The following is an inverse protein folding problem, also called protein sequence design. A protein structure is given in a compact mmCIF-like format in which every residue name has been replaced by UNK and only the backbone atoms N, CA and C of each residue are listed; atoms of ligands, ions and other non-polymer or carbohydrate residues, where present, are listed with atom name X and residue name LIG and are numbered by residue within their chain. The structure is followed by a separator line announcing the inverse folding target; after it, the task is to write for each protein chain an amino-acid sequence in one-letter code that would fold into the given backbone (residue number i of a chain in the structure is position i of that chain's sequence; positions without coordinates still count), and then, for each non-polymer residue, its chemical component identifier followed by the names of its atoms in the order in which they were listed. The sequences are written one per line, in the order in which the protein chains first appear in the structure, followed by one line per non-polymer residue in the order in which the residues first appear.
data_IF_361540007024
#
_entry.id   IF_361540007024
#
_cell.length_a   1.000
_cell.length_b   1.000
_cell.length_c   1.000
_cell.angle_alpha   90.00
_cell.angle_beta   90.00
_cell.angle_gamma   90.00
#
_symmetry.space_group_name_H-M   'P 1'
#
loop_
_entity.id
_entity.type
_entity.pdbx_description
1 polymer ?
#
# COMPACT_ATOMS: atom_id res chain seq x y z
N UNK A 1 -57.06 -43.48 -10.56
CA UNK A 1 -56.42 -43.62 -9.58
C UNK A 1 -54.99 -43.33 -9.92
N UNK A 2 -53.95 -42.19 -8.93
CA UNK A 2 -52.48 -42.08 -9.16
C UNK A 2 -52.51 -41.41 -10.64
N UNK A 3 -52.23 -39.94 -10.37
CA UNK A 3 -51.06 -39.36 -10.97
C UNK A 3 -49.68 -39.59 -11.20
N UNK A 4 -49.09 -39.86 -12.29
CA UNK A 4 -47.66 -39.55 -12.41
C UNK A 4 -47.18 -38.65 -13.15
N UNK A 5 -46.24 -37.51 -12.18
CA UNK A 5 -45.83 -36.27 -12.81
C UNK A 5 -44.34 -36.26 -13.58
N UNK A 6 -44.87 -34.95 -14.44
CA UNK A 6 -43.72 -34.85 -15.02
C UNK A 6 -42.12 -35.10 -14.53
N UNK A 7 -40.87 -35.42 -15.24
CA UNK A 7 -40.11 -35.26 -14.58
C UNK A 7 -39.32 -34.19 -15.68
N UNK A 8 -39.54 -33.18 -15.35
CA UNK A 8 -38.31 -32.22 -16.08
C UNK A 8 -37.36 -32.16 -15.91
N UNK A 9 -36.34 -32.70 -16.79
CA UNK A 9 -35.15 -32.83 -16.16
C UNK A 9 -34.12 -31.19 -16.77
N UNK A 10 -34.67 -30.53 -15.32
CA UNK A 10 -33.51 -29.19 -15.94
C UNK A 10 -31.85 -29.63 -15.53
N UNK A 11 -31.26 -29.55 -16.64
CA UNK A 11 -30.08 -29.40 -16.64
C UNK A 11 -29.35 -27.98 -16.30
N UNK A 12 -29.30 -28.08 -14.73
CA UNK A 12 -28.66 -27.15 -14.21
C UNK A 12 -27.56 -27.00 -14.95
N UNK A 13 -27.06 -25.90 -15.60
CA UNK A 13 -26.01 -25.47 -16.48
C UNK A 13 -24.98 -24.90 -14.84
N UNK A 14 -24.40 -25.46 -14.33
CA UNK A 14 -22.98 -25.07 -13.52
C UNK A 14 -22.26 -23.75 -14.48
N UNK A 15 -22.52 -23.00 -14.24
CA UNK A 15 -21.96 -21.62 -14.06
C UNK A 15 -20.64 -21.72 -13.48
N UNK A 16 -19.75 -22.15 -14.02
CA UNK A 16 -18.58 -22.07 -13.24
C UNK A 16 -18.11 -21.26 -13.78
N UNK A 17 -18.31 -19.70 -12.76
CA UNK A 17 -18.34 -18.85 -12.52
C UNK A 17 -16.23 -18.98 -12.68
N UNK A 18 -15.45 -18.61 -13.22
CA UNK A 18 -14.05 -18.71 -13.09
C UNK A 18 -13.85 -17.38 -12.77
N UNK A 19 -13.64 -17.73 -11.22
CA UNK A 19 -13.20 -16.58 -10.85
C UNK A 19 -11.95 -15.62 -11.90
N UNK A 20 -11.93 -14.85 -12.44
CA UNK A 20 -11.07 -14.02 -13.58
C UNK A 20 -10.21 -13.49 -12.35
N UNK A 21 -9.24 -14.38 -11.79
CA UNK A 21 -7.89 -13.58 -11.38
C UNK A 21 -7.45 -12.57 -13.04
N UNK A 22 -8.02 -11.20 -12.83
CA UNK A 22 -7.23 -10.23 -13.64
C UNK A 22 -6.01 -10.27 -13.41
N UNK A 23 -5.15 -11.03 -14.81
CA UNK A 23 -4.45 -11.10 -15.08
C UNK A 23 -3.54 -9.26 -15.46
N UNK A 24 -2.75 -8.77 -14.84
CA UNK A 24 -2.62 -7.59 -14.85
C UNK A 24 -1.62 -7.84 -16.29
N UNK A 25 -1.36 -6.71 -16.72
CA UNK A 25 -0.42 -6.78 -18.04
C UNK A 25 1.02 -7.65 -17.70
N UNK A 26 1.32 -8.66 -18.63
CA UNK A 26 2.35 -9.43 -17.97
C UNK A 26 3.58 -8.52 -17.89
N UNK A 27 4.28 -8.86 -16.73
CA UNK A 27 5.76 -7.72 -16.62
C UNK A 27 6.61 -8.08 -17.13
N UNK A 28 7.21 -7.53 -18.01
CA UNK A 28 8.41 -7.58 -18.92
C UNK A 28 9.20 -7.30 -17.72
N UNK A 29 9.62 -7.04 -17.09
CA UNK A 29 10.76 -6.94 -15.79
C UNK A 29 10.21 -7.00 -14.58
N UNK A 30 10.74 -8.39 -13.63
CA UNK A 30 10.77 -8.46 -12.28
C UNK A 30 11.82 -8.65 -11.38
N UNK A 31 12.01 -8.26 -10.57
CA UNK A 31 13.08 -8.52 -9.73
C UNK A 31 12.89 -8.06 -8.48
N UNK A 32 13.16 -9.26 -7.32
CA UNK A 32 13.21 -9.06 -5.89
C UNK A 32 14.43 -8.43 -5.70
N UNK A 33 14.98 -7.86 -4.49
CA UNK A 33 15.64 -7.19 -3.69
C UNK A 33 15.25 -7.05 -2.44
N UNK A 34 15.72 -8.53 -1.65
CA UNK A 34 15.20 -8.93 -0.15
C UNK A 34 13.64 -8.54 -0.24
N UNK A 35 13.26 -7.88 0.61
CA UNK A 35 11.69 -7.70 0.99
C UNK A 35 10.81 -6.63 -0.36
N UNK A 36 11.85 -5.96 -1.32
CA UNK A 36 11.07 -5.24 -2.60
C UNK A 36 11.06 -5.99 -3.59
N UNK A 37 10.21 -5.36 -4.35
CA UNK A 37 10.09 -6.01 -5.66
C UNK A 37 9.95 -5.11 -6.98
N UNK A 38 10.51 -4.76 -7.83
CA UNK A 38 10.75 -3.80 -8.89
C UNK A 38 10.01 -4.54 -9.97
N UNK A 39 8.98 -3.83 -10.60
CA UNK A 39 8.46 -4.80 -11.37
C UNK A 39 8.33 -3.03 -12.80
N UNK A 40 7.98 -3.86 -13.92
CA UNK A 40 7.81 -3.28 -15.31
C UNK A 40 6.68 -3.85 -16.09
N UNK A 41 6.17 -3.11 -16.88
CA UNK A 41 4.81 -3.12 -17.61
C UNK A 41 4.76 -2.30 -19.05
N UNK A 42 4.77 -3.05 -20.17
CA UNK A 42 4.30 -2.34 -21.04
C UNK A 42 3.13 -1.73 -21.22
N UNK A 43 2.91 0.12 -21.04
CA UNK A 43 2.01 1.07 -21.06
C UNK A 43 1.35 0.75 -22.42
N UNK A 44 0.05 1.00 -23.14
CA UNK A 44 -0.74 1.23 -24.09
C UNK A 44 0.15 2.39 -25.15
N UNK A 45 0.92 3.43 -24.40
CA UNK A 45 1.29 4.17 -25.39
C UNK A 45 3.15 3.76 -25.86
N UNK A 46 3.45 2.40 -25.66
CA UNK A 46 4.58 1.89 -25.88
C UNK A 46 5.85 2.57 -24.33
N UNK A 47 4.93 3.47 -23.80
CA UNK A 47 5.87 3.22 -22.48
C UNK A 47 6.27 2.35 -21.26
N UNK A 48 7.43 2.32 -20.93
CA UNK A 48 8.01 1.50 -20.03
C UNK A 48 7.34 1.98 -18.34
N UNK A 49 6.12 1.60 -17.86
CA UNK A 49 5.91 1.55 -16.57
C UNK A 49 6.15 1.02 -15.58
N UNK A 50 7.61 1.52 -14.81
CA UNK A 50 7.81 0.64 -13.66
C UNK A 50 7.18 1.27 -12.01
N UNK A 51 7.41 0.39 -11.14
CA UNK A 51 7.38 0.33 -9.52
C UNK A 51 8.06 -0.53 -9.13
N UNK A 52 8.33 0.00 -7.63
CA UNK A 52 8.68 -0.81 -6.77
C UNK A 52 7.75 -1.16 -5.81
N UNK A 53 7.48 -2.75 -5.11
CA UNK A 53 6.41 -2.55 -4.32
C UNK A 53 6.70 -3.04 -2.86
N UNK A 54 6.32 -3.35 -1.75
CA UNK A 54 5.98 -4.46 -0.56
C UNK A 54 4.77 -4.50 -0.40
N UNK A 55 4.16 -6.16 -0.48
CA UNK A 55 2.91 -6.22 0.22
C UNK A 55 3.05 -7.08 1.80
N UNK A 56 1.88 -5.91 2.45
CA UNK A 56 1.87 -6.58 3.84
C UNK A 56 0.83 -7.70 4.05
N UNK A 57 0.48 -8.25 4.74
CA UNK A 57 -0.32 -9.49 4.68
C UNK A 57 -0.57 -9.64 6.20
N UNK A 58 -1.67 -9.90 6.71
CA UNK A 58 -1.82 -10.60 8.14
C UNK A 58 -2.85 -12.03 7.99
N UNK A 59 -2.91 -12.70 9.14
CA UNK A 59 -3.74 -13.78 8.76
C UNK A 59 -4.71 -13.31 9.11
N UNK A 60 -6.01 -13.69 8.19
CA UNK A 60 -7.69 -13.69 8.45
C UNK A 60 -8.33 -13.50 9.51
N UNK A 61 -9.07 -12.46 9.97
CA UNK A 61 -9.54 -12.67 11.44
C UNK A 61 -10.35 -13.76 11.89
N UNK A 62 -11.11 -14.38 10.97
CA UNK A 62 -12.12 -15.56 11.21
C UNK A 62 -11.05 -16.71 11.26
N UNK A 63 -10.02 -16.76 10.76
CA UNK A 63 -8.84 -17.70 10.87
C UNK A 63 -8.10 -18.11 11.92
N UNK A 64 -7.84 -16.68 12.97
CA UNK A 64 -7.12 -16.85 14.03
C UNK A 64 -6.90 -17.72 14.80
N UNK A 65 -8.12 -18.70 14.95
CA UNK A 65 -8.00 -20.01 15.40
C UNK A 65 -7.75 -21.20 15.12
N UNK A 66 -7.65 -21.08 13.80
CA UNK A 66 -6.84 -22.58 12.57
C UNK A 66 -5.84 -22.63 13.37
N UNK A 67 -5.06 -23.96 12.64
CA UNK A 67 -3.77 -24.49 12.56
C UNK A 67 -2.98 -23.79 11.57
N UNK A 68 -1.93 -23.51 11.44
CA UNK A 68 -1.09 -22.28 10.72
C UNK A 68 -0.58 -22.50 9.02
N UNK A 69 -0.92 -23.83 8.94
CA UNK A 69 -1.13 -24.72 7.93
C UNK A 69 -2.35 -24.40 7.10
N UNK A 70 -3.66 -23.89 7.60
CA UNK A 70 -4.83 -23.64 7.11
C UNK A 70 -4.78 -22.02 7.15
N UNK A 71 -4.75 -20.87 8.32
CA UNK A 71 -4.53 -19.70 8.04
C UNK A 71 -4.47 -18.91 6.73
N UNK A 72 -4.95 -18.28 5.89
CA UNK A 72 -5.60 -17.71 5.03
C UNK A 72 -4.66 -16.55 5.44
N UNK A 73 -3.51 -16.51 4.52
CA UNK A 73 -3.07 -14.92 4.42
C UNK A 73 -3.94 -13.49 3.81
N UNK A 74 -4.21 -12.69 4.02
CA UNK A 74 -5.48 -11.37 3.44
C UNK A 74 -4.04 -10.19 2.88
N UNK A 75 -3.85 -9.57 2.43
CA UNK A 75 -3.43 -8.09 1.61
C UNK A 75 -3.74 -7.20 2.42
N UNK A 76 -3.26 -6.64 3.37
CA UNK A 76 -3.31 -5.31 4.33
C UNK A 76 -3.26 -3.81 4.25
N UNK A 77 -1.88 -3.77 2.85
CA UNK A 77 -1.37 -2.81 2.80
C UNK A 77 -0.42 -2.93 1.70
N UNK A 78 -0.20 -2.16 0.69
CA UNK A 78 0.81 -2.48 -0.52
C UNK A 78 2.11 -1.38 -0.41
N UNK A 79 2.70 -0.91 -0.26
CA UNK A 79 3.26 0.17 -0.34
C UNK A 79 4.78 0.26 -1.52
N UNK A 80 4.02 1.33 -2.36
CA UNK A 80 4.97 0.91 -3.45
C UNK A 80 5.63 2.45 -3.73
N UNK A 81 6.51 2.33 -4.58
CA UNK A 81 7.18 3.89 -5.04
C UNK A 81 7.28 3.62 -6.13
N UNK A 82 6.84 4.57 -6.99
CA UNK A 82 7.14 4.89 -8.42
C UNK A 82 7.51 6.28 -9.08
N UNK A 83 7.73 6.97 -10.34
CA UNK A 83 8.08 8.00 -10.65
C UNK A 83 7.03 8.55 -11.29
N UNK A 84 6.62 9.58 -11.34
CA UNK A 84 5.71 10.69 -11.74
C UNK A 84 6.62 11.67 -12.16
N UNK A 85 6.40 12.06 -13.35
CA UNK A 85 7.47 13.39 -13.96
C UNK A 85 8.64 13.32 -13.21
N UNK A 86 9.11 11.91 -13.22
CA UNK A 86 10.88 11.71 -12.50
C UNK A 86 10.91 11.64 -11.20
N UNK A 87 9.67 12.50 -10.15
CA UNK A 87 9.87 12.42 -9.08
C UNK A 87 9.09 10.92 -8.09
N UNK A 88 9.64 10.87 -7.49
CA UNK A 88 9.61 9.47 -6.27
C UNK A 88 8.32 9.59 -5.40
N UNK A 89 7.09 8.73 -5.65
CA UNK A 89 6.21 9.06 -5.25
C UNK A 89 6.19 7.90 -4.73
N UNK A 90 5.83 7.99 -3.23
CA UNK A 90 5.53 6.52 -2.40
C UNK A 90 3.54 6.35 -2.35
N UNK A 91 3.21 5.46 -2.45
CA UNK A 91 1.69 5.11 -2.80
C UNK A 91 1.55 4.32 -1.77
N UNK A 92 0.32 4.20 -0.94
CA UNK A 92 -0.12 3.28 0.25
C UNK A 92 -1.55 3.21 -0.37
N UNK A 93 -2.08 1.39 -1.02
CA UNK A 93 -3.24 1.08 -0.93
C UNK A 93 -3.83 0.39 0.12
N UNK A 94 -4.45 0.85 0.58
CA UNK A 94 -5.03 -0.20 2.00
C UNK A 94 -6.35 -0.57 1.50
N UNK A 95 -7.14 -1.66 2.16
CA UNK A 95 -8.32 -1.90 1.69
C UNK A 95 -9.47 -1.24 1.65
N UNK A 96 -10.38 -1.59 0.62
CA UNK A 96 -11.62 -1.15 1.03
C UNK A 96 -12.48 -0.75 2.46
N UNK A 97 -13.04 0.10 2.73
CA UNK A 97 -13.96 -0.40 4.15
C UNK A 97 -12.92 0.90 5.14
N UNK A 98 -11.49 1.08 4.71
CA UNK A 98 -10.84 1.96 5.62
C UNK A 98 -11.59 3.45 6.14
N UNK A 99 -11.39 3.69 7.20
CA UNK A 99 -11.57 5.08 7.35
C UNK A 99 -11.53 6.12 7.03
N UNK A 100 -11.66 6.90 6.06
CA UNK A 100 -11.14 7.96 5.43
C UNK A 100 -10.51 9.11 6.11
N UNK A 101 -11.56 9.30 6.88
CA UNK A 101 -11.34 10.60 8.24
C UNK A 101 -10.37 10.22 9.06
N UNK A 102 -9.58 9.11 8.98
CA UNK A 102 -8.27 9.05 10.23
C UNK A 102 -6.66 8.98 9.17
N UNK A 103 -7.25 8.72 7.77
CA UNK A 103 -5.86 8.14 7.46
C UNK A 103 -5.09 7.59 7.21
N UNK A 104 -4.03 7.56 7.41
CA UNK A 104 -2.74 6.77 7.22
C UNK A 104 -1.56 7.38 8.22
N UNK A 105 -1.07 6.76 9.56
CA UNK A 105 -0.18 7.60 10.16
C UNK A 105 0.91 6.52 10.19
N UNK A 106 2.03 7.49 10.01
CA UNK A 106 3.26 6.98 9.27
C UNK A 106 4.39 7.00 10.16
N UNK A 107 5.35 6.16 10.65
CA UNK A 107 6.47 6.22 11.83
C UNK A 107 7.43 5.60 10.85
N UNK A 108 8.79 6.08 11.21
CA UNK A 108 9.75 5.18 10.56
C UNK A 108 11.09 4.46 12.09
N UNK A 109 11.13 3.49 11.82
CA UNK A 109 12.31 2.63 12.62
C UNK A 109 11.59 2.22 13.75
N UNK A 110 10.33 3.05 14.63
CA UNK A 110 9.63 3.02 15.65
C UNK A 110 8.40 3.15 15.72
N UNK A 111 7.23 2.57 16.62
CA UNK A 111 5.79 2.86 15.99
C UNK A 111 5.40 3.58 17.20
N UNK A 112 6.13 4.47 18.17
CA UNK A 112 5.81 5.91 19.06
C UNK A 112 6.24 6.70 18.88
N UNK A 113 6.66 7.52 19.57
CA UNK A 113 6.77 8.99 19.01
C UNK A 113 8.12 9.17 18.54
N UNK A 114 8.96 8.89 18.74
CA UNK A 114 10.61 8.50 18.01
C UNK A 114 10.69 8.08 16.92
N UNK A 115 9.57 7.52 16.15
CA UNK A 115 9.40 7.48 14.76
C UNK A 115 8.58 8.68 14.13
N UNK A 116 8.32 9.71 14.60
CA UNK A 116 8.10 10.59 13.83
C UNK A 116 8.64 10.75 12.36
N UNK A 117 7.98 11.40 11.33
CA UNK A 117 8.97 12.02 10.24
C UNK A 117 8.53 13.07 9.96
N UNK A 118 9.35 13.43 10.44
CA UNK A 118 9.74 15.19 9.63
C UNK A 118 10.26 15.43 8.55
N UNK A 119 9.90 16.39 7.69
CA UNK A 119 10.12 17.25 6.57
C UNK A 119 10.07 18.89 6.66
N UNK A 120 11.06 19.28 6.09
CA UNK A 120 10.86 21.16 5.76
C UNK A 120 9.86 21.48 4.54
N UNK A 121 9.13 21.93 4.75
CA UNK A 121 7.77 22.44 4.04
C UNK A 121 8.28 23.95 4.04
N UNK A 122 8.51 24.57 2.35
CA UNK A 122 8.20 26.13 2.06
C UNK A 122 6.80 26.08 2.98
N UNK A 123 6.77 27.43 4.31
CA UNK A 123 5.98 28.24 4.54
C UNK A 123 5.94 30.04 4.63
N UNK A 124 5.11 30.40 5.41
CA UNK A 124 5.45 31.87 6.24
C UNK A 124 5.43 31.94 7.48
N UNK A 125 5.92 32.71 8.10
CA UNK A 125 6.01 32.85 9.33
C UNK A 125 4.69 33.51 10.03
N UNK A 126 4.16 34.83 11.25
CA UNK A 126 3.23 35.07 11.62
C UNK A 126 3.34 36.05 10.80
N UNK A 127 4.61 36.96 10.61
CA UNK A 127 4.49 38.03 9.75
C UNK A 127 4.29 38.01 8.09
N UNK A 128 4.40 36.99 7.72
CA UNK A 128 3.86 36.57 6.64
C UNK A 128 5.39 36.30 5.84
N UNK A 129 6.31 36.41 6.18
CA UNK A 129 7.92 35.99 5.09
C UNK A 129 7.76 34.64 5.16
N UNK A 130 8.73 34.33 3.54
CA UNK A 130 9.05 32.87 3.72
C UNK A 130 9.57 32.39 4.63
N UNK A 131 9.46 31.42 5.15
CA UNK A 131 10.31 30.31 5.99
C UNK A 131 10.12 28.83 5.81
N UNK A 132 11.53 28.16 6.17
CA UNK A 132 11.81 26.91 6.20
C UNK A 132 10.96 26.55 7.51
N UNK A 133 9.84 25.43 7.56
CA UNK A 133 8.74 24.90 8.49
C UNK A 133 9.28 23.85 8.30
N UNK A 134 9.54 22.61 10.02
CA UNK A 134 9.55 21.79 10.20
C UNK A 134 8.28 20.91 10.47
N UNK A 135 7.73 20.11 9.87
CA UNK A 135 6.60 19.49 10.17
C UNK A 135 6.62 18.12 10.58
N UNK A 136 5.42 17.32 11.31
CA UNK A 136 5.59 15.72 11.26
C UNK A 136 4.49 15.73 10.02
N UNK A 137 4.66 14.25 9.29
CA UNK A 137 4.36 14.14 8.03
C UNK A 137 3.04 12.93 9.13
N UNK A 138 2.38 13.08 10.23
CA UNK A 138 1.79 12.53 11.45
C UNK A 138 0.59 11.39 10.52
N UNK A 139 -0.02 12.31 9.87
CA UNK A 139 -0.51 11.39 9.06
C UNK A 139 -0.56 11.51 7.55
N UNK A 140 -1.15 10.83 6.51
CA UNK A 140 -1.79 11.19 5.08
C UNK A 140 -2.52 10.82 4.99
N UNK A 141 -3.47 11.64 4.04
CA UNK A 141 -4.66 11.35 3.92
C UNK A 141 -4.80 10.36 2.80
N UNK A 142 -6.09 9.51 2.36
CA UNK A 142 -6.76 8.57 1.37
C UNK A 142 -7.19 10.00 0.68
N UNK A 143 -6.53 10.01 -0.81
CA UNK A 143 -7.15 10.75 -1.46
C UNK A 143 -8.58 10.24 -2.79
N UNK A 144 -8.42 8.81 -2.68
CA UNK A 144 -9.18 7.99 -3.64
C UNK A 144 -9.25 6.83 -2.87
N UNK A 145 -10.60 6.09 -3.43
CA UNK A 145 -10.65 4.83 -3.29
C UNK A 145 -10.85 4.07 -4.94
N UNK A 146 -10.05 2.65 -5.53
CA UNK A 146 -10.40 2.10 -6.29
C UNK A 146 -10.85 0.53 -6.20
N UNK A 147 -11.08 -0.34 -7.06
CA UNK A 147 -11.36 -1.35 -7.26
C UNK A 147 -9.91 -1.85 -6.09
N UNK A 148 -8.67 -1.63 -6.39
CA UNK A 148 -7.13 -2.07 -6.18
C UNK A 148 -7.55 -1.76 -4.33
N UNK A 149 -8.43 -0.94 -3.72
CA UNK A 149 -8.28 0.11 -2.79
C UNK A 149 -8.23 1.11 -2.55
N UNK A 150 -8.17 2.12 -1.22
CA UNK A 150 -8.01 3.15 -0.66
C UNK A 150 -6.63 3.73 -1.00
N UNK A 151 -5.98 4.49 -1.85
CA UNK A 151 -4.97 5.37 -1.75
C UNK A 151 -4.98 6.35 -1.23
N UNK A 152 -4.00 6.33 -0.60
CA UNK A 152 -2.83 7.87 -0.21
C UNK A 152 -1.29 7.76 -0.70
N UNK A 153 -1.00 9.17 -0.93
CA UNK A 153 0.41 9.40 -1.70
C UNK A 153 1.01 10.46 -0.93
N UNK A 154 2.16 9.92 -0.91
CA UNK A 154 3.27 10.82 -0.26
C UNK A 154 4.44 11.04 -1.55
N UNK A 155 4.04 12.42 -1.92
CA UNK A 155 5.33 12.71 -3.00
C UNK A 155 7.05 13.03 -2.35
N UNK A 156 7.52 12.09 -2.51
CA UNK A 156 9.04 12.07 -1.51
C UNK A 156 9.90 13.56 -1.81
N UNK A 157 9.83 13.69 -2.92
CA UNK A 157 10.25 15.73 -2.66
C UNK A 157 9.41 16.66 -2.36
N UNK A 158 8.42 16.21 -1.42
CA UNK A 158 7.59 17.36 -0.93
C UNK A 158 8.88 18.18 1.03
N UNK A 159 9.70 17.23 1.06
CA UNK A 159 10.85 17.96 1.86
C UNK A 159 11.83 18.23 1.10
N UNK A 160 11.60 19.47 1.30
CA UNK A 160 12.71 20.57 0.59
C UNK A 160 14.11 20.40 0.98
N UNK A 161 13.98 20.10 2.37
CA UNK A 161 15.73 19.28 2.24
C UNK A 161 16.59 18.83 1.54
N UNK A 162 15.43 17.93 1.00
CA UNK A 162 16.01 16.47 -0.08
C UNK A 162 16.07 15.05 0.61
N UNK A 163 15.77 15.54 1.97
CA UNK A 163 16.49 14.31 2.98
C UNK A 163 15.62 13.17 3.25
N UNK A 164 13.91 13.00 3.00
CA UNK A 164 13.30 12.42 2.94
C UNK A 164 13.23 10.42 2.20
N UNK A 165 13.79 10.71 0.95
CA UNK A 165 14.01 9.81 0.52
C UNK A 165 15.27 8.96 1.22
N UNK A 166 16.17 9.61 1.63
CA UNK A 166 17.47 9.18 2.31
C UNK A 166 17.00 8.47 3.82
N UNK A 167 16.05 9.13 4.62
CA UNK A 167 15.34 8.51 5.44
C UNK A 167 15.48 7.22 5.71
N UNK A 168 14.05 6.90 4.71
CA UNK A 168 13.68 5.17 3.73
C UNK A 168 14.80 4.61 3.80
N UNK A 169 15.29 4.78 2.58
CA UNK A 169 16.73 4.28 2.52
C UNK A 169 17.97 4.22 3.32
N UNK A 170 17.77 4.52 4.65
CA UNK A 170 18.90 4.56 5.65
C UNK A 170 17.89 3.18 6.93
N UNK A 171 16.49 3.64 6.32
CA UNK A 171 15.38 3.11 7.64
C UNK A 171 15.16 2.09 7.72
N UNK A 172 15.05 0.84 8.62
CA UNK A 172 14.76 -0.53 9.00
C UNK A 172 13.53 -0.77 8.76
N UNK A 173 12.23 -0.11 9.41
CA UNK A 173 11.07 -0.52 9.10
C UNK A 173 10.12 1.32 9.02
N UNK A 174 8.82 0.96 8.08
CA UNK A 174 8.29 1.72 8.46
C UNK A 174 6.87 1.28 8.58
N UNK A 175 6.34 1.84 10.06
CA UNK A 175 4.98 1.72 10.04
C UNK A 175 3.42 2.18 9.96
N UNK A 176 2.88 1.61 9.43
CA UNK A 176 1.50 2.36 8.76
C UNK A 176 0.78 1.73 9.43
N UNK A 177 0.07 2.62 10.56
CA UNK A 177 -1.36 2.28 11.28
C UNK A 177 -2.61 3.21 10.40
N UNK A 178 -3.52 2.66 10.11
CA UNK A 178 -4.79 3.12 10.22
C UNK A 178 -5.92 2.32 10.94
N UNK A 179 -7.62 2.60 10.32
CA UNK A 179 -8.25 1.83 10.99
C UNK A 179 -9.71 1.55 10.26
N UNK A 180 -10.65 0.50 9.99
CA UNK A 180 -11.16 0.21 9.62
C UNK A 180 -12.74 0.99 10.11
N UNK A 181 -12.87 1.07 11.54
CA UNK A 181 -13.85 1.87 12.73
C UNK A 181 -12.62 2.55 14.01
N UNK A 182 -12.97 4.22 13.71
CA UNK A 182 -12.34 4.74 14.75
C UNK A 182 -12.90 5.13 15.94
N UNK A 183 -13.88 4.78 16.25
CA UNK A 183 -15.16 4.00 17.45
C UNK A 183 -14.37 2.47 18.17
N UNK A 184 -14.04 2.03 17.35
CA UNK A 184 -13.57 0.72 18.04
C UNK A 184 -12.28 0.46 18.94
N UNK A 185 -12.71 -0.36 19.90
CA UNK A 185 -11.22 -0.60 21.04
C UNK A 185 -10.11 -0.47 20.43
N UNK A 186 -9.35 0.10 21.03
CA UNK A 186 -7.52 0.38 20.49
C UNK A 186 -6.77 -0.80 20.26
N UNK A 187 -7.08 -2.48 21.04
CA UNK A 187 -6.92 -3.50 20.71
C UNK A 187 -7.56 -4.25 19.54
N UNK A 188 -8.52 -3.58 18.99
CA UNK A 188 -9.36 -3.96 18.08
C UNK A 188 -8.65 -4.61 17.05
N UNK A 189 -9.11 -5.55 16.27
CA UNK A 189 -8.17 -5.70 15.03
C UNK A 189 -8.74 -4.76 13.88
N UNK A 190 -9.95 -4.12 14.15
CA UNK A 190 -10.13 -2.89 13.50
C UNK A 190 -9.09 -1.76 13.23
N UNK A 191 -8.11 -1.66 14.41
CA UNK A 191 -6.73 -1.19 13.86
C UNK A 191 -5.79 -2.06 13.99
N UNK A 192 -5.69 -1.45 12.73
CA UNK A 192 -4.14 -2.15 11.76
C UNK A 192 -3.18 -1.34 12.11
N UNK A 193 -1.79 -2.08 12.09
CA UNK A 193 -0.58 -1.46 12.27
C UNK A 193 0.58 -2.67 11.40
N UNK A 194 0.27 -1.82 10.51
CA UNK A 194 1.21 -2.73 9.14
C UNK A 194 2.90 -2.35 9.41
N UNK A 195 3.39 -3.59 9.41
CA UNK A 195 4.99 -2.72 9.48
C UNK A 195 5.60 -3.02 8.27
N UNK A 196 6.09 -2.36 7.39
CA UNK A 196 6.51 -2.46 6.57
C UNK A 196 8.19 -2.75 6.28
N UNK A 197 9.15 -3.62 6.16
CA UNK A 197 10.59 -3.76 6.25
C UNK A 197 10.97 -2.95 5.08
N UNK A 198 12.02 -2.67 5.36
CA UNK A 198 13.03 -1.44 4.36
C UNK A 198 14.30 -2.26 4.56
N UNK A 199 14.60 -3.25 4.25
CA UNK A 199 15.51 -4.21 3.98
C UNK A 199 15.32 -4.65 2.57
N UNK A 200 16.49 -3.79 1.78
CA UNK A 200 16.29 -3.59 0.35
C UNK A 200 15.88 -2.95 -0.44
N UNK A 201 14.97 -1.98 0.54
CA UNK A 201 14.73 -0.28 0.05
C UNK A 201 15.51 0.26 -0.93
N UNK A 202 16.76 0.34 -0.72
CA UNK A 202 17.71 1.23 -1.72
C UNK A 202 18.15 0.48 -2.72
N UNK A 203 18.02 -0.16 -2.56
CA UNK A 203 18.65 -1.47 -3.88
C UNK A 203 18.01 -1.53 -4.79
N UNK A 204 16.59 -1.90 -4.38
CA UNK A 204 15.45 -1.86 -4.94
C UNK A 204 15.13 -0.36 -5.93
N UNK A 205 14.99 0.61 -5.07
CA UNK A 205 15.16 2.28 -5.60
C UNK A 205 16.48 2.44 -6.62
N UNK A 206 17.54 1.96 -6.36
CA UNK A 206 18.19 2.10 -7.57
C UNK A 206 17.84 1.47 -9.11
N UNK A 207 17.79 -0.28 -8.77
CA UNK A 207 16.92 -0.45 -9.66
C UNK A 207 15.80 0.03 -10.39
N UNK A 208 15.17 0.59 -9.69
CA UNK A 208 13.70 1.10 -10.32
C UNK A 208 14.44 2.53 -11.10
N UNK A 209 15.21 2.97 -10.49
CA UNK A 209 15.69 4.39 -11.27
C UNK A 209 16.75 3.90 -12.80
N UNK A 210 17.05 2.88 -12.65
CA UNK A 210 17.88 2.01 -13.93
C UNK A 210 16.58 1.83 -14.89
N UNK A 211 15.95 1.00 -14.41
CA UNK A 211 14.55 0.66 -15.35
C UNK A 211 13.72 1.61 -15.33
N UNK A 212 13.77 3.31 -15.31
CA UNK A 212 12.82 4.04 -15.42
C UNK A 212 13.60 4.80 -16.76
N UNK A 213 14.73 4.71 -16.99
CA UNK A 213 15.46 5.50 -17.89
C UNK A 213 14.76 4.52 -19.29
#
# INVERSE_FOLDING_TARGET
MFKKVLAASLLTSSLLVAANAQQGPDSIYKKKHQDWTVECFAAPNNAKECQMFQQITMVAPADAKLPKDQQRQVPILRTSVTLFDKQPVMIFAAPLDVQLSEGLQLRLNSNNNDGKIFITVKGQDDAGKAKDIDTDIAQINFERCSTFGCIAALPMDVDVSGKLMSKFQKGTNLFVNFTFDSNADKNSPAHIKAQVPLKGFTAAYDDLLEQSK
#
